data_IF_096220108176
#
_entry.id   IF_096220108176
#
_cell.length_a   1.000
_cell.length_b   1.000
_cell.length_c   1.000
_cell.angle_alpha   90.00
_cell.angle_beta   90.00
_cell.angle_gamma   90.00
#
_symmetry.space_group_name_H-M   'P 1'
#
loop_
_entity.id
_entity.type
_entity.pdbx_description
1 polymer ?
#
# COMPACT_ATOMS: atom_id res chain seq x y z
N UNK A 1 20.61 8.51 -33.78
CA UNK A 1 21.64 7.81 -33.71
C UNK A 1 21.65 7.83 -32.00
N UNK A 2 21.63 6.40 -31.44
CA UNK A 2 21.55 5.74 -30.12
C UNK A 2 23.17 6.17 -29.67
N UNK A 3 23.22 6.87 -28.62
CA UNK A 3 24.78 7.07 -27.88
C UNK A 3 25.03 5.96 -27.54
N UNK A 4 26.38 5.03 -27.80
CA UNK A 4 26.62 3.69 -27.27
C UNK A 4 27.57 3.76 -25.93
N UNK A 5 27.30 3.21 -25.46
CA UNK A 5 27.58 2.73 -24.05
C UNK A 5 28.93 3.52 -23.50
N UNK A 6 29.28 4.74 -22.87
CA UNK A 6 30.23 5.04 -22.35
C UNK A 6 30.73 5.91 -22.99
N UNK A 7 29.61 6.11 -24.22
CA UNK A 7 29.93 7.39 -25.28
C UNK A 7 29.78 9.03 -25.03
N UNK A 8 30.08 9.97 -25.38
CA UNK A 8 29.61 11.21 -25.13
C UNK A 8 28.17 11.50 -26.18
N UNK A 9 27.12 12.01 -25.66
CA UNK A 9 25.90 12.04 -26.73
C UNK A 9 26.33 13.65 -27.63
N UNK A 10 25.34 13.77 -28.18
CA UNK A 10 25.37 14.89 -29.29
C UNK A 10 25.83 16.52 -28.03
N UNK A 11 25.19 16.72 -27.34
CA UNK A 11 24.88 17.38 -25.96
C UNK A 11 26.15 17.36 -24.85
N UNK A 12 27.16 16.35 -25.57
CA UNK A 12 28.71 16.91 -24.61
C UNK A 12 29.03 16.00 -23.44
N UNK A 13 27.63 15.74 -22.86
CA UNK A 13 27.74 14.75 -21.87
C UNK A 13 28.07 13.28 -21.84
N UNK A 14 28.62 12.30 -21.12
CA UNK A 14 28.68 11.21 -21.34
C UNK A 14 27.25 10.29 -20.99
N UNK A 15 27.11 9.38 -21.43
CA UNK A 15 25.77 8.35 -21.22
C UNK A 15 25.70 7.71 -19.91
N UNK A 16 26.94 7.85 -19.19
CA UNK A 16 26.96 7.16 -17.52
C UNK A 16 26.18 8.45 -16.77
N UNK A 17 26.33 9.56 -17.41
CA UNK A 17 25.84 10.70 -16.14
C UNK A 17 24.22 10.93 -16.43
N UNK A 18 23.71 10.69 -17.62
CA UNK A 18 22.36 10.13 -17.53
C UNK A 18 22.07 8.62 -16.89
N UNK A 19 22.48 7.78 -16.98
CA UNK A 19 22.12 6.58 -16.40
C UNK A 19 21.79 6.72 -14.61
N UNK A 20 23.34 7.30 -14.47
CA UNK A 20 23.46 7.30 -12.94
C UNK A 20 22.39 7.69 -12.04
N UNK A 21 21.52 8.80 -12.56
CA UNK A 21 20.51 9.88 -11.77
C UNK A 21 19.56 9.09 -11.80
N UNK A 22 19.09 7.65 -12.56
CA UNK A 22 18.30 6.89 -12.46
C UNK A 22 18.08 6.01 -10.88
N UNK A 23 17.79 6.82 -9.93
CA UNK A 23 17.59 5.75 -8.30
C UNK A 23 18.72 6.80 -7.18
N UNK A 24 19.57 6.91 -7.58
CA UNK A 24 20.71 7.32 -6.82
C UNK A 24 20.25 8.89 -6.64
N UNK A 25 20.27 9.98 -5.45
CA UNK A 25 20.77 11.33 -5.24
C UNK A 25 22.40 11.47 -5.51
N UNK A 26 22.70 12.25 -5.41
CA UNK A 26 24.43 13.14 -5.94
C UNK A 26 25.17 12.36 -4.51
N UNK A 27 24.73 12.60 -3.61
CA UNK A 27 25.66 12.01 -2.43
C UNK A 27 26.03 10.46 -2.82
N UNK A 28 24.96 9.92 -2.80
CA UNK A 28 24.97 8.24 -2.84
C UNK A 28 25.85 7.82 -4.16
N UNK A 29 25.66 8.40 -5.56
CA UNK A 29 26.52 8.49 -6.39
C UNK A 29 28.27 8.75 -6.06
N UNK A 30 28.40 9.77 -5.80
CA UNK A 30 29.88 9.84 -5.10
C UNK A 30 30.29 9.37 -4.13
N UNK A 31 29.46 9.10 -2.96
CA UNK A 31 29.88 7.88 -1.82
C UNK A 31 30.21 6.18 -3.06
N UNK A 32 29.39 5.74 -3.62
CA UNK A 32 30.07 4.88 -4.68
C UNK A 32 31.05 5.14 -5.64
N UNK A 33 31.53 6.22 -6.23
CA UNK A 33 32.27 6.21 -6.97
C UNK A 33 33.34 6.13 -6.17
N UNK A 34 33.72 7.31 -5.05
CA UNK A 34 34.97 7.35 -4.06
C UNK A 34 35.32 5.88 -3.42
N UNK A 35 33.91 5.40 -3.31
CA UNK A 35 34.28 3.96 -2.87
C UNK A 35 35.15 3.02 -3.86
N UNK A 36 35.18 3.16 -5.03
CA UNK A 36 35.57 2.25 -6.08
C UNK A 36 36.59 3.03 -6.61
N UNK A 37 37.36 4.15 -5.72
CA UNK A 37 38.26 5.13 -6.21
C UNK A 37 38.10 5.49 -7.81
N UNK A 38 36.83 6.17 -8.18
CA UNK A 38 36.87 6.81 -9.44
C UNK A 38 36.28 8.30 -8.97
N UNK A 39 36.87 9.30 -9.49
CA UNK A 39 36.53 10.65 -9.08
C UNK A 39 35.16 11.19 -8.97
N UNK A 40 34.40 11.72 -7.80
CA UNK A 40 33.45 11.88 -7.60
C UNK A 40 32.77 13.13 -9.05
N UNK A 41 31.16 12.97 -9.32
CA UNK A 41 30.93 14.42 -10.11
C UNK A 41 29.87 15.21 -9.71
N UNK A 42 30.21 16.19 -10.00
CA UNK A 42 29.83 17.62 -9.13
C UNK A 42 28.58 17.02 -9.33
N UNK A 43 28.03 17.53 -8.23
CA UNK A 43 26.17 17.32 -8.09
C UNK A 43 25.59 18.12 -8.53
N UNK A 44 25.68 19.26 -9.10
CA UNK A 44 24.74 20.34 -9.73
C UNK A 44 25.08 19.61 -11.64
N UNK A 45 25.62 18.50 -11.90
CA UNK A 45 25.64 17.97 -13.14
C UNK A 45 24.31 17.52 -13.14
N UNK A 46 25.11 15.99 -11.82
CA UNK A 46 23.58 15.20 -11.63
C UNK A 46 22.38 15.75 -11.59
N UNK A 47 22.00 16.97 -10.63
CA UNK A 47 20.81 17.44 -11.02
C UNK A 47 20.51 17.97 -11.98
N UNK A 48 21.28 18.51 -12.93
CA UNK A 48 20.97 19.18 -14.37
C UNK A 48 20.83 17.53 -15.08
N UNK A 49 21.30 16.60 -14.90
CA UNK A 49 20.79 15.40 -15.78
C UNK A 49 19.96 14.83 -15.27
N UNK A 50 19.14 14.56 -13.96
CA UNK A 50 18.09 14.32 -13.48
C UNK A 50 16.70 15.03 -14.18
N UNK A 51 16.90 16.48 -14.06
CA UNK A 51 16.31 17.62 -14.72
C UNK A 51 15.76 17.22 -15.85
N UNK A 52 16.74 17.24 -16.66
CA UNK A 52 16.93 16.64 -18.46
C UNK A 52 15.81 15.29 -18.83
N UNK A 53 15.74 14.27 -18.14
CA UNK A 53 15.42 13.05 -17.73
C UNK A 53 14.09 12.83 -17.10
N UNK A 54 13.53 13.64 -16.41
CA UNK A 54 12.40 13.77 -15.38
C UNK A 54 11.25 13.92 -16.58
N UNK A 55 10.91 14.53 -17.66
CA UNK A 55 10.18 14.41 -18.79
C UNK A 55 10.19 13.45 -19.29
N UNK A 56 11.01 12.43 -19.72
CA UNK A 56 11.16 11.00 -20.48
C UNK A 56 10.48 9.86 -19.33
N UNK A 57 10.95 10.15 -18.18
CA UNK A 57 10.45 8.95 -17.16
C UNK A 57 8.97 9.29 -17.18
N UNK A 58 8.70 9.95 -16.83
CA UNK A 58 7.09 10.75 -16.22
C UNK A 58 5.95 10.40 -17.71
N UNK A 59 6.79 10.60 -18.78
CA UNK A 59 6.28 10.29 -20.24
C UNK A 59 5.85 8.75 -20.42
N UNK A 60 7.08 7.97 -20.58
CA UNK A 60 7.04 6.62 -20.64
C UNK A 60 6.28 5.85 -19.58
N UNK A 61 5.88 6.57 -18.11
CA UNK A 61 4.92 6.24 -17.04
C UNK A 61 3.70 5.69 -17.39
N UNK A 62 3.11 7.34 -17.63
CA UNK A 62 2.41 7.75 -18.31
C UNK A 62 1.58 6.81 -19.61
N UNK A 63 2.71 6.40 -20.32
CA UNK A 63 2.12 5.86 -21.75
C UNK A 63 1.76 4.06 -21.06
N UNK A 64 2.73 3.76 -19.97
CA UNK A 64 2.64 2.32 -19.48
C UNK A 64 1.36 1.91 -18.21
N UNK A 65 0.94 3.35 -18.54
CA UNK A 65 -0.30 3.75 -17.25
C UNK A 65 -1.62 3.62 -18.56
N UNK A 66 -1.58 4.05 -19.99
CA UNK A 66 -2.81 3.71 -20.89
C UNK A 66 -2.33 2.47 -21.06
N UNK A 67 -1.37 2.03 -21.72
CA UNK A 67 -1.51 0.54 -21.81
C UNK A 67 -2.03 -0.74 -20.83
N UNK A 68 -1.44 -0.50 -19.79
CA UNK A 68 -2.04 -1.37 -18.25
C UNK A 68 -3.68 -0.88 -18.65
N UNK A 69 -4.31 0.39 -19.13
CA UNK A 69 -5.82 0.35 -18.79
C UNK A 69 -6.49 -0.49 -19.74
N UNK A 70 -6.12 -0.78 -21.15
CA UNK A 70 -6.29 -1.55 -21.75
C UNK A 70 -6.64 -2.43 -21.61
N UNK A 71 -5.34 -2.97 -21.04
CA UNK A 71 -5.10 -4.59 -20.62
C UNK A 71 -6.12 -5.02 -19.57
N UNK A 72 -6.72 -3.86 -18.74
CA UNK A 72 -7.31 -3.87 -17.59
C UNK A 72 -9.01 -4.42 -17.85
N UNK A 73 -9.36 -3.59 -18.88
CA UNK A 73 -10.51 -3.61 -19.56
C UNK A 73 -10.82 -4.82 -20.39
N UNK A 74 -9.67 -5.27 -21.24
CA UNK A 74 -9.56 -6.50 -22.10
C UNK A 74 -9.82 -7.43 -20.50
N UNK A 75 -9.09 -7.59 -19.94
CA UNK A 75 -9.12 -8.65 -18.55
C UNK A 75 -10.51 -8.64 -17.83
N UNK A 76 -11.54 -7.86 -17.77
CA UNK A 76 -12.64 -6.97 -17.15
C UNK A 76 -13.95 -8.02 -17.40
N UNK A 77 -15.17 -8.33 -16.85
CA UNK A 77 -16.35 -8.94 -17.33
C UNK A 77 -17.03 -7.68 -17.36
N UNK A 78 -17.03 -6.70 -16.98
CA UNK A 78 -17.61 -5.54 -17.26
C UNK A 78 -17.17 -4.42 -18.09
N UNK A 79 -17.71 -3.51 -18.67
CA UNK A 79 -16.91 -2.63 -19.52
C UNK A 79 -16.57 -1.65 -18.65
N UNK A 80 -16.38 -1.92 -17.43
CA UNK A 80 -16.24 -0.77 -16.18
C UNK A 80 -14.96 -1.20 -15.50
N UNK A 81 -13.66 -0.40 -15.13
CA UNK A 81 -12.76 -0.73 -14.71
C UNK A 81 -12.90 -1.13 -13.27
N UNK A 82 -12.39 -1.80 -12.24
CA UNK A 82 -12.41 -2.24 -11.09
C UNK A 82 -10.68 -2.51 -10.64
N UNK A 83 -10.81 -1.40 -9.13
CA UNK A 83 -9.33 -1.34 -9.20
C UNK A 83 -8.97 -0.97 -7.75
N UNK A 84 -7.66 -1.10 -7.22
CA UNK A 84 -7.25 -0.25 -5.78
C UNK A 84 -6.58 0.50 -5.32
N UNK A 85 -7.23 1.69 -5.22
CA UNK A 85 -6.56 2.79 -4.75
C UNK A 85 -5.77 3.03 -3.01
N UNK A 86 -4.71 3.55 -3.30
CA UNK A 86 -4.18 4.30 -1.51
C UNK A 86 -3.29 5.14 -2.16
N UNK A 87 -3.09 6.25 -1.00
CA UNK A 87 -1.93 7.12 -0.94
C UNK A 87 -1.04 7.35 0.13
N UNK A 88 -0.13 7.52 -0.51
CA UNK A 88 1.41 7.61 0.43
C UNK A 88 2.22 8.84 0.51
N UNK A 89 2.30 9.03 1.98
CA UNK A 89 3.43 10.59 1.79
C UNK A 89 4.66 10.33 2.35
N UNK A 90 5.30 11.35 1.51
CA UNK A 90 7.18 11.27 1.90
C UNK A 90 7.21 11.57 3.54
N UNK A 91 6.63 12.35 4.04
CA UNK A 91 7.22 12.41 5.59
C UNK A 91 6.59 11.08 6.17
N UNK A 92 7.51 10.46 7.17
CA UNK A 92 7.11 9.59 7.96
C UNK A 92 6.46 10.15 9.07
N UNK A 93 5.36 10.13 9.16
CA UNK A 93 4.09 10.00 10.37
C UNK A 93 4.18 8.95 11.30
N UNK A 94 3.95 9.51 13.06
CA UNK A 94 4.17 8.43 13.74
C UNK A 94 2.33 8.20 14.17
N UNK A 95 1.30 8.41 12.66
CA UNK A 95 -0.12 8.64 13.10
C UNK A 95 -0.46 10.21 13.27
N UNK A 96 -0.08 10.98 14.44
CA UNK A 96 -0.43 12.07 14.73
C UNK A 96 0.06 13.06 14.23
N UNK A 97 0.82 13.17 12.85
CA UNK A 97 0.92 14.75 12.50
C UNK A 97 0.80 14.35 11.14
N UNK A 98 -0.32 15.02 10.69
CA UNK A 98 -1.11 15.07 9.20
C UNK A 98 -0.17 16.60 8.49
N UNK A 99 1.15 16.35 8.29
CA UNK A 99 1.70 17.81 7.81
C UNK A 99 3.09 17.28 7.00
N UNK A 100 2.68 16.34 6.06
CA UNK A 100 3.49 16.19 5.15
C UNK A 100 3.41 17.15 3.80
N UNK A 101 4.39 17.35 3.08
CA UNK A 101 4.81 19.11 2.09
C UNK A 101 3.78 18.08 1.00
N UNK A 102 4.53 16.72 0.66
CA UNK A 102 3.53 16.07 -0.57
C UNK A 102 3.46 14.07 -0.54
N UNK A 103 2.02 14.13 -1.34
CA UNK A 103 1.42 13.05 -1.43
C UNK A 103 1.83 12.38 -2.34
N UNK A 104 1.47 10.89 -2.83
CA UNK A 104 1.35 10.35 -4.19
C UNK A 104 0.36 9.30 -4.06
N UNK A 105 -0.48 9.25 -4.94
CA UNK A 105 -1.48 8.22 -5.20
C UNK A 105 -1.02 7.32 -6.20
N UNK A 106 -1.55 6.02 -5.94
CA UNK A 106 -1.77 4.66 -7.21
C UNK A 106 -2.98 4.31 -7.06
N UNK A 107 -3.62 3.98 -8.49
CA UNK A 107 -4.91 2.82 -8.61
C UNK A 107 -4.48 2.10 -9.66
N UNK A 108 -4.36 0.68 -9.24
CA UNK A 108 -4.17 -0.48 -9.49
C UNK A 108 -5.06 -1.29 -9.99
N UNK A 109 -5.28 -1.57 -11.23
CA UNK A 109 -6.21 -3.14 -11.73
C UNK A 109 -6.23 -4.06 -11.48
N UNK A 110 -7.46 -4.57 -10.89
CA UNK A 110 -7.45 -5.86 -9.90
C UNK A 110 -7.02 -6.92 -11.10
N UNK A 111 -7.51 -6.81 -12.23
CA UNK A 111 -7.30 -8.16 -12.67
C UNK A 111 -5.64 -7.83 -13.28
N UNK A 112 -5.11 -7.00 -13.83
CA UNK A 112 -3.69 -6.82 -14.32
C UNK A 112 -2.34 -6.87 -12.95
N UNK A 113 -3.21 -6.49 -11.93
CA UNK A 113 -2.01 -5.69 -10.58
C UNK A 113 -1.20 -4.71 -11.40
N UNK A 114 -1.30 -4.40 -12.60
CA UNK A 114 -0.53 -3.43 -12.80
C UNK A 114 -1.50 -1.23 -12.35
N UNK A 115 -0.46 -0.75 -12.50
CA UNK A 115 -0.87 0.74 -12.43
C UNK A 115 -1.62 1.24 -13.37
N UNK A 116 -2.76 1.56 -13.48
CA UNK A 116 -3.73 2.35 -14.31
C UNK A 116 -3.43 3.41 -14.92
N UNK A 117 -3.70 3.94 -13.67
CA UNK A 117 -3.32 5.61 -12.96
C UNK A 117 -2.50 6.68 -11.55
N UNK A 118 -1.53 7.28 -11.69
CA UNK A 118 -1.01 7.48 -10.63
C UNK A 118 -1.14 9.30 -10.61
N UNK A 119 -0.93 9.68 -9.60
CA UNK A 119 -0.60 11.05 -8.80
C UNK A 119 0.37 11.45 -7.72
N UNK A 120 0.58 12.81 -7.72
CA UNK A 120 1.36 13.53 -6.82
C UNK A 120 0.91 14.76 -6.22
N UNK A 121 0.97 15.19 -5.39
CA UNK A 121 0.37 16.19 -4.76
C UNK A 121 1.59 16.74 -4.11
N UNK A 122 1.73 18.13 -4.27
CA UNK A 122 2.94 18.92 -3.13
C UNK A 122 2.81 20.10 -3.62
N UNK A 123 2.89 20.96 -1.98
CA UNK A 123 2.86 22.14 -1.78
C UNK A 123 4.25 23.23 -1.93
N UNK A 124 5.14 22.44 -2.02
CA UNK A 124 6.56 23.19 -2.45
C UNK A 124 7.03 23.15 -3.96
N UNK A 125 7.60 23.85 -3.78
CA UNK A 125 8.75 24.55 -4.96
C UNK A 125 9.57 25.00 -4.68
N UNK A 126 10.68 24.73 -4.62
CA UNK A 126 11.98 24.85 -4.54
C UNK A 126 12.63 26.60 -4.98
N UNK A 127 11.99 26.83 -5.80
CA UNK A 127 12.07 28.38 -6.54
C UNK A 127 11.11 29.00 -5.57
N UNK A 128 10.14 29.19 -5.79
CA UNK A 128 9.19 29.74 -5.06
C UNK A 128 9.72 29.79 -3.59
N UNK A 129 10.31 28.91 -3.07
CA UNK A 129 10.67 28.70 -1.64
C UNK A 129 11.85 29.46 -1.41
N UNK A 130 12.63 29.80 -2.17
CA UNK A 130 13.87 30.33 -2.26
C UNK A 130 13.65 32.05 -2.55
N UNK A 131 12.88 32.60 -3.22
CA UNK A 131 12.40 33.76 -3.12
C UNK A 131 11.33 34.33 -2.35
N UNK A 132 10.73 33.19 -1.27
CA UNK A 132 10.00 33.57 0.14
C UNK A 132 10.53 34.34 0.98
N UNK A 133 10.25 35.64 1.29
CA UNK A 133 11.07 36.81 2.16
C UNK A 133 11.74 37.62 1.51
N UNK A 134 12.22 37.43 0.38
CA UNK A 134 13.10 38.40 0.00
C UNK A 134 12.17 39.80 -0.67
N UNK A 135 13.60 40.36 -0.63
CA UNK A 135 13.12 41.60 -1.72
C UNK A 135 12.98 41.71 -3.11
N UNK A 136 13.63 40.30 -3.27
CA UNK A 136 13.35 40.47 -5.15
C UNK A 136 12.54 39.71 -5.50
N UNK A 137 11.94 39.96 -7.25
CA UNK A 137 10.81 39.25 -7.69
C UNK A 137 11.02 38.28 -8.28
N UNK A 138 10.53 37.54 -8.05
CA UNK A 138 10.56 35.87 -8.27
C UNK A 138 10.19 35.48 -9.73
N UNK A 139 11.17 35.15 -10.43
CA UNK A 139 11.26 34.78 -11.78
C UNK A 139 10.30 33.44 -12.33
N UNK A 140 9.81 33.82 -13.64
CA UNK A 140 9.00 33.40 -14.24
C UNK A 140 9.60 31.90 -14.65
N UNK A 141 8.90 31.06 -13.95
CA UNK A 141 9.07 29.52 -13.63
C UNK A 141 8.13 28.73 -14.12
N UNK A 142 8.53 27.04 -14.36
CA UNK A 142 7.48 25.98 -13.92
C UNK A 142 7.31 25.42 -12.71
N UNK A 143 5.95 26.09 -11.73
CA UNK A 143 6.28 26.24 -10.63
C UNK A 143 5.53 24.60 -10.26
N UNK A 144 6.36 24.06 -9.43
CA UNK A 144 5.83 22.41 -8.70
C UNK A 144 4.56 22.57 -8.31
N UNK A 145 4.50 23.31 -7.32
CA UNK A 145 3.27 23.74 -6.24
C UNK A 145 1.72 23.43 -7.17
N UNK A 146 1.04 22.15 -6.71
CA UNK A 146 -0.10 22.07 -7.38
C UNK A 146 -1.41 21.62 -6.56
N UNK A 147 -0.55 21.76 -4.81
CA UNK A 147 -1.73 21.90 -3.85
C UNK A 147 -1.69 22.86 -2.71
N UNK A 148 -2.92 23.16 -2.66
CA UNK A 148 -2.50 24.45 -1.70
C UNK A 148 -3.16 23.93 -0.12
N UNK A 149 -4.42 22.96 -0.07
CA UNK A 149 -5.19 22.05 0.99
C UNK A 149 -3.75 21.41 2.11
N UNK A 150 -5.00 21.34 2.71
CA UNK A 150 -3.88 19.86 3.84
C UNK A 150 -3.40 18.64 3.27
N UNK A 151 -2.59 18.54 4.26
CA UNK A 151 -2.21 16.82 3.87
C UNK A 151 -3.04 15.76 3.80
N UNK A 152 -4.04 15.87 4.39
CA UNK A 152 -5.62 14.81 4.69
C UNK A 152 -6.13 15.04 3.16
N UNK A 153 -6.02 16.62 2.78
CA UNK A 153 -6.87 16.47 1.48
C UNK A 153 -6.52 16.09 0.31
N UNK A 154 -5.40 15.74 -0.09
CA UNK A 154 -4.37 15.57 -1.11
C UNK A 154 -5.06 13.70 -1.54
N UNK A 155 -4.87 13.21 -0.43
CA UNK A 155 -5.42 11.58 -0.74
C UNK A 155 -6.76 11.86 -1.77
N UNK A 156 -8.00 12.58 -1.23
CA UNK A 156 -9.19 12.49 -1.70
C UNK A 156 -9.20 13.07 -2.99
N UNK A 157 -8.45 14.01 -3.60
CA UNK A 157 -8.24 14.98 -4.15
C UNK A 157 -7.51 14.24 -5.75
N UNK A 158 -6.55 13.87 -5.27
CA UNK A 158 -5.93 12.48 -6.35
C UNK A 158 -6.68 11.36 -6.54
N UNK A 159 -7.39 11.10 -5.40
CA UNK A 159 -8.49 9.75 -5.87
C UNK A 159 -9.16 10.43 -7.53
N UNK A 160 -9.98 11.36 -7.00
CA UNK A 160 -11.03 12.29 -7.68
C UNK A 160 -10.22 12.70 -9.74
N UNK A 161 -9.06 13.04 -9.30
CA UNK A 161 -8.41 14.13 -10.08
C UNK A 161 -8.14 12.33 -11.01
N UNK A 162 -7.84 11.24 -10.71
CA UNK A 162 -7.30 10.20 -11.52
C UNK A 162 -8.14 9.19 -12.38
N UNK A 163 -9.46 9.67 -11.11
CA UNK A 163 -10.98 9.25 -11.72
C UNK A 163 -11.31 9.70 -13.10
N UNK A 164 -11.50 11.17 -12.99
CA UNK A 164 -11.55 12.18 -13.99
C UNK A 164 -10.60 11.96 -15.32
N UNK A 165 -9.32 11.90 -14.85
CA UNK A 165 -8.06 11.08 -15.93
C UNK A 165 -8.72 10.28 -17.11
N UNK A 166 -8.73 8.86 -16.37
CA UNK A 166 -9.60 7.95 -16.39
C UNK A 166 -10.51 8.07 -17.33
N UNK A 167 -12.26 8.37 -17.15
CA UNK A 167 -12.88 9.19 -18.04
C UNK A 167 -12.79 9.94 -19.36
N UNK A 168 -11.62 11.13 -19.30
CA UNK A 168 -10.73 11.92 -20.46
C UNK A 168 -9.96 10.86 -20.87
N UNK A 169 -9.23 9.41 -21.10
CA UNK A 169 -8.95 8.15 -21.73
C UNK A 169 -10.38 7.65 -22.16
N UNK A 170 -11.42 7.95 -21.90
CA UNK A 170 -12.35 7.23 -22.17
C UNK A 170 -12.62 5.26 -21.30
N UNK A 171 -12.18 5.51 -20.35
CA UNK A 171 -12.44 4.25 -19.10
C UNK A 171 -12.99 4.99 -17.97
N UNK A 172 -14.16 4.24 -17.14
CA UNK A 172 -14.87 4.43 -16.70
C UNK A 172 -14.37 3.39 -14.84
N UNK A 173 -14.38 4.08 -14.30
CA UNK A 173 -14.04 3.46 -12.41
C UNK A 173 -15.35 2.72 -12.25
N UNK A 174 -16.11 1.46 -12.23
CA UNK A 174 -17.15 1.27 -11.40
C UNK A 174 -17.24 0.68 -10.44
N UNK A 175 -15.98 0.00 -9.38
CA UNK A 175 -15.68 -0.37 -8.07
C UNK A 175 -14.07 0.10 -8.02
N UNK A 176 -14.23 0.30 -6.67
CA UNK A 176 -12.64 0.56 -5.90
C UNK A 176 -13.39 0.69 -5.21
N UNK A 177 -11.84 -0.59 -4.62
CA UNK A 177 -11.03 -0.89 -3.70
C UNK A 177 -10.00 0.38 -2.32
N UNK A 178 -10.69 0.83 -1.76
CA UNK A 178 -10.19 1.88 -0.58
C UNK A 178 -10.30 1.92 0.51
N UNK A 179 -9.37 2.44 1.20
CA UNK A 179 -9.60 2.69 2.51
C UNK A 179 -10.98 2.85 3.29
N UNK A 180 -11.61 3.07 4.30
CA UNK A 180 -12.56 3.60 4.37
C UNK A 180 -12.58 4.80 5.41
N UNK A 181 -12.35 6.12 4.71
CA UNK A 181 -11.74 6.74 5.33
C UNK A 181 -13.02 7.46 4.47
N UNK A 182 -14.02 8.46 5.52
CA UNK A 182 -15.25 9.26 4.82
C UNK A 182 -15.26 10.71 4.20
N UNK A 183 -13.88 11.14 4.33
CA UNK A 183 -13.34 12.20 3.56
C UNK A 183 -12.97 11.87 2.02
N UNK A 184 -12.28 10.65 1.66
CA UNK A 184 -12.13 10.06 0.52
C UNK A 184 -13.53 9.50 -0.07
N UNK A 185 -14.50 8.93 0.77
CA UNK A 185 -15.73 8.48 0.10
C UNK A 185 -16.67 9.77 0.28
N UNK A 186 -17.14 11.04 0.58
CA UNK A 186 -17.69 12.00 0.15
C UNK A 186 -17.35 12.66 -0.82
N UNK A 187 -16.11 12.75 -1.63
CA UNK A 187 -15.42 13.24 -2.36
C UNK A 187 -15.67 12.77 -3.60
N UNK A 188 -15.99 10.92 -4.03
CA UNK A 188 -15.50 10.24 -5.22
C UNK A 188 -17.28 10.56 -5.70
N UNK A 189 -17.46 10.30 -6.95
CA UNK A 189 -18.35 10.11 -8.35
C UNK A 189 -19.64 8.98 -6.91
N UNK A 190 -20.92 9.47 -7.37
CA UNK A 190 -21.76 8.04 -6.86
C UNK A 190 -21.89 7.26 -7.56
N UNK A 191 -21.63 7.56 -8.89
CA UNK A 191 -21.46 5.94 -9.69
C UNK A 191 -20.40 5.24 -9.26
N UNK A 192 -19.54 5.30 -8.28
CA UNK A 192 -18.35 4.59 -7.94
C UNK A 192 -18.87 3.54 -6.74
N UNK A 193 -19.22 2.09 -7.21
CA UNK A 193 -19.10 1.14 -5.89
C UNK A 193 -17.80 1.12 -5.21
N UNK A 194 -18.02 1.53 -3.94
CA UNK A 194 -16.78 1.46 -2.79
C UNK A 194 -16.85 0.20 -2.01
N UNK A 195 -16.03 -0.81 -2.14
CA UNK A 195 -16.07 -2.23 -1.85
C UNK A 195 -15.01 -2.02 -0.54
N UNK A 196 -15.03 -2.64 0.74
CA UNK A 196 -14.01 -2.41 1.55
C UNK A 196 -12.71 -3.51 1.51
N UNK A 197 -11.30 -3.01 2.16
CA UNK A 197 -10.89 -4.35 1.79
C UNK A 197 -10.22 -4.73 3.25
N UNK A 198 -10.02 -6.04 2.67
CA UNK A 198 -9.95 -7.35 3.86
C UNK A 198 -8.99 -6.87 5.18
N UNK A 199 -7.83 -6.32 4.84
CA UNK A 199 -7.10 -5.96 5.72
C UNK A 199 -7.45 -5.05 6.39
N UNK A 200 -8.18 -3.85 5.86
CA UNK A 200 -9.19 -3.00 6.96
C UNK A 200 -9.90 -3.00 7.51
N UNK A 201 -10.58 -4.20 6.95
CA UNK A 201 -11.99 -4.91 7.70
C UNK A 201 -11.58 -5.37 9.04
N UNK A 202 -10.19 -6.38 8.83
CA UNK A 202 -9.74 -6.78 10.00
C UNK A 202 -9.22 -6.07 11.08
N UNK A 203 -8.41 -4.99 10.68
CA UNK A 203 -7.62 -3.74 11.39
C UNK A 203 -8.82 -2.96 12.49
N UNK A 204 -9.72 -2.58 11.53
CA UNK A 204 -10.98 -1.97 12.01
C UNK A 204 -11.60 -2.60 13.45
N UNK A 205 -12.14 -4.02 13.01
CA UNK A 205 -12.46 -5.15 13.81
C UNK A 205 -11.86 -5.02 15.12
N UNK A 206 -10.30 -5.64 14.72
CA UNK A 206 -9.48 -5.43 16.10
C UNK A 206 -9.36 -4.09 17.02
N UNK A 207 -9.31 -2.87 16.19
CA UNK A 207 -9.22 -1.47 16.74
C UNK A 207 -10.24 -1.15 17.71
N UNK A 208 -11.72 -1.84 17.70
CA UNK A 208 -12.76 -1.41 18.19
C UNK A 208 -12.94 -2.29 19.11
N UNK A 209 -12.36 -3.73 19.06
CA UNK A 209 -12.21 -4.71 19.92
C UNK A 209 -11.76 -4.41 21.10
N UNK A 210 -10.01 -4.01 20.20
CA UNK A 210 -8.96 -3.45 21.75
C UNK A 210 -10.01 -1.71 22.52
N UNK A 211 -10.27 -1.27 21.52
CA UNK A 211 -10.93 -0.45 22.59
C UNK A 211 -12.16 -0.38 23.79
N UNK A 212 -13.38 -2.03 23.15
CA UNK A 212 -13.76 -2.06 24.51
C UNK A 212 -13.21 -2.83 25.67
N UNK A 213 -11.95 -3.91 25.21
CA UNK A 213 -11.15 -4.34 25.88
C UNK A 213 -10.76 -3.11 27.36
N UNK A 214 -10.72 -2.27 27.40
CA UNK A 214 -10.42 -0.86 27.81
C UNK A 214 -11.34 -1.44 29.47
N UNK A 215 -12.71 -1.62 29.19
CA UNK A 215 -14.04 -1.31 29.86
C UNK A 215 -14.45 -3.05 30.37
N UNK A 216 -13.75 -4.06 29.56
CA UNK A 216 -14.26 -5.48 29.91
C UNK A 216 -13.07 -6.26 30.00
N UNK A 217 -12.41 -6.83 31.26
CA UNK A 217 -11.27 -7.46 31.63
C UNK A 217 -11.59 -8.71 30.56
N UNK A 218 -12.56 -9.21 30.37
CA UNK A 218 -12.86 -10.71 29.80
C UNK A 218 -11.91 -10.65 28.49
N UNK A 219 -11.75 -9.29 27.65
CA UNK A 219 -11.52 -8.89 26.40
C UNK A 219 -9.66 -9.09 26.07
N UNK A 220 -9.25 -8.55 27.51
CA UNK A 220 -7.84 -8.45 27.95
C UNK A 220 -6.97 -9.85 28.01
N UNK A 221 -7.65 -10.81 27.53
CA UNK A 221 -6.89 -12.47 27.48
C UNK A 221 -6.31 -11.73 26.34
N UNK A 222 -5.07 -12.40 26.24
CA UNK A 222 -4.39 -12.29 24.45
C UNK A 222 -5.15 -12.90 23.59
N UNK A 223 -5.57 -14.42 23.79
CA UNK A 223 -6.16 -15.13 23.07
C UNK A 223 -7.87 -14.70 22.37
N UNK A 224 -8.35 -14.11 23.12
CA UNK A 224 -9.79 -13.33 22.98
C UNK A 224 -10.27 -12.99 22.00
N UNK A 225 -8.79 -11.65 21.85
CA UNK A 225 -9.95 -10.52 20.38
C UNK A 225 -9.30 -11.38 19.27
N UNK A 226 -7.64 -11.86 19.03
CA UNK A 226 -7.97 -12.65 17.98
C UNK A 226 -8.47 -13.44 17.64
N UNK A 227 -9.29 -14.36 18.66
CA UNK A 227 -10.67 -15.24 17.86
C UNK A 227 -11.47 -15.04 17.80
N UNK A 228 -12.06 -13.85 18.53
CA UNK A 228 -13.24 -13.44 17.90
C UNK A 228 -13.54 -12.39 16.37
N UNK A 229 -12.01 -11.87 15.93
CA UNK A 229 -11.65 -11.28 14.99
C UNK A 229 -11.52 -12.59 14.02
N UNK A 230 -11.08 -13.80 13.77
CA UNK A 230 -10.98 -15.12 13.15
C UNK A 230 -12.91 -15.59 12.91
N UNK A 231 -13.20 -15.77 14.02
CA UNK A 231 -14.93 -16.13 14.00
C UNK A 231 -15.68 -15.18 12.79
N UNK A 232 -15.46 -13.95 12.90
CA UNK A 232 -15.92 -12.77 11.89
C UNK A 232 -15.14 -12.91 10.75
N UNK A 233 -14.08 -12.90 10.63
CA UNK A 233 -12.96 -12.98 9.09
C UNK A 233 -13.40 -14.13 8.44
N UNK A 234 -13.84 -15.50 9.30
CA UNK A 234 -13.80 -16.69 8.48
C UNK A 234 -15.27 -16.73 7.81
N UNK A 235 -16.30 -16.66 8.52
CA UNK A 235 -17.13 -16.00 8.08
C UNK A 235 -17.63 -15.09 6.94
N UNK A 236 -16.97 -14.13 6.93
CA UNK A 236 -16.69 -13.33 5.51
C UNK A 236 -16.21 -13.83 4.76
N UNK A 237 -15.03 -14.04 4.91
CA UNK A 237 -13.86 -15.09 3.93
C UNK A 237 -14.75 -16.09 3.02
N UNK A 238 -15.28 -16.85 3.98
CA UNK A 238 -16.20 -18.48 3.73
C UNK A 238 -17.29 -17.70 2.76
N UNK A 239 -18.34 -17.25 2.49
CA UNK A 239 -19.52 -16.32 2.44
C UNK A 239 -19.21 -15.41 1.04
N UNK A 240 -18.75 -15.26 0.26
CA UNK A 240 -18.15 -13.90 -0.69
C UNK A 240 -19.23 -13.70 -2.15
N UNK A 241 -19.84 -15.26 -1.96
CA UNK A 241 -21.19 -14.96 -3.45
C UNK A 241 -21.99 -14.78 -2.69
N UNK A 242 -22.50 -14.94 -1.54
CA UNK A 242 -23.42 -14.56 -0.98
C UNK A 242 -23.88 -13.88 0.27
N UNK A 243 -24.61 -13.07 0.35
CA UNK A 243 -25.01 -11.76 0.93
C UNK A 243 -25.80 -12.33 2.33
N UNK A 244 -27.29 -13.31 1.82
CA UNK A 244 -28.00 -14.45 2.96
C UNK A 244 -26.94 -14.79 3.45
N UNK A 245 -26.20 -15.69 3.48
CA UNK A 245 -25.48 -16.74 4.39
C UNK A 245 -24.52 -15.96 5.02
N UNK A 246 -23.66 -15.04 4.65
CA UNK A 246 -23.11 -14.02 5.00
C UNK A 246 -23.24 -13.74 6.49
N UNK A 247 -24.51 -12.74 5.98
CA UNK A 247 -25.92 -11.82 7.14
C UNK A 247 -26.18 -13.21 7.99
N UNK A 248 -26.89 -14.38 7.73
CA UNK A 248 -26.92 -15.13 8.85
C UNK A 248 -25.94 -15.76 9.48
N UNK A 249 -24.94 -16.08 8.77
CA UNK A 249 -23.68 -16.87 9.61
C UNK A 249 -23.37 -15.65 10.81
N UNK A 250 -23.03 -14.67 10.39
CA UNK A 250 -22.65 -13.67 11.51
C UNK A 250 -23.67 -13.10 12.62
N UNK A 251 -24.95 -13.33 12.47
CA UNK A 251 -25.63 -13.13 13.59
C UNK A 251 -25.79 -14.04 14.60
N UNK A 252 -24.59 -15.30 14.15
CA UNK A 252 -24.69 -16.25 15.09
C UNK A 252 -23.38 -16.34 15.82
N UNK A 253 -22.13 -15.37 15.43
CA UNK A 253 -21.14 -15.66 15.74
C UNK A 253 -21.40 -15.40 17.40
N UNK A 254 -21.75 -13.72 17.74
CA UNK A 254 -21.71 -13.49 19.45
C UNK A 254 -22.69 -14.61 20.27
N UNK A 255 -23.66 -15.19 19.65
CA UNK A 255 -24.73 -16.03 20.89
C UNK A 255 -23.62 -17.36 21.01
N UNK A 256 -22.53 -17.56 19.40
CA UNK A 256 -21.94 -18.56 19.51
C UNK A 256 -20.65 -18.38 20.81
N UNK A 257 -19.98 -17.11 20.67
CA UNK A 257 -19.47 -16.79 21.79
C UNK A 257 -19.67 -16.47 23.19
N UNK A 258 -21.17 -16.61 23.33
CA UNK A 258 -21.86 -16.66 24.89
C UNK A 258 -22.00 -18.08 25.49
N UNK A 259 -21.64 -19.10 24.20
CA UNK A 259 -22.16 -20.53 24.55
C UNK A 259 -23.45 -20.94 24.43
N UNK A 260 -24.31 -19.85 23.24
CA UNK A 260 -25.47 -20.21 23.03
C UNK A 260 -25.10 -20.85 21.54
N UNK A 261 -25.43 -22.03 21.22
CA UNK A 261 -24.74 -23.32 20.22
C UNK A 261 -26.30 -23.31 19.16
N UNK A 262 -27.39 -23.21 19.34
CA UNK A 262 -28.96 -23.43 18.07
C UNK A 262 -28.83 -22.99 16.76
N UNK A 263 -28.10 -21.94 16.78
CA UNK A 263 -28.16 -21.64 15.17
C UNK A 263 -26.52 -22.08 14.33
N UNK A 264 -25.75 -22.59 15.32
CA UNK A 264 -24.24 -22.89 14.61
C UNK A 264 -24.35 -23.97 13.53
N UNK A 265 -23.68 -23.64 12.92
CA UNK A 265 -23.35 -24.74 11.60
C UNK A 265 -22.27 -25.93 12.45
N UNK A 266 -22.74 -27.10 12.04
CA UNK A 266 -21.09 -28.27 12.38
C UNK A 266 -20.31 -27.69 11.54
N UNK A 267 -19.92 -27.23 10.32
CA UNK A 267 -18.80 -26.88 9.66
C UNK A 267 -17.99 -26.24 10.30
N UNK A 268 -18.20 -25.35 11.32
CA UNK A 268 -17.46 -24.74 12.41
C UNK A 268 -17.44 -24.61 13.89
N UNK A 269 -18.52 -24.96 14.19
CA UNK A 269 -18.97 -25.04 15.88
C UNK A 269 -18.55 -26.59 16.07
N UNK A 270 -17.53 -26.84 16.60
CA UNK A 270 -17.27 -28.01 17.52
C UNK A 270 -17.80 -28.47 18.49
N UNK A 271 -18.77 -27.41 19.07
CA UNK A 271 -19.74 -28.21 20.08
C UNK A 271 -21.15 -29.05 19.29
N UNK A 272 -21.61 -28.63 18.35
CA UNK A 272 -22.48 -29.20 17.30
C UNK A 272 -21.83 -30.31 16.72
N UNK A 273 -20.76 -31.04 16.89
CA UNK A 273 -19.91 -32.29 16.43
C UNK A 273 -19.61 -33.40 17.59
N UNK A 274 -19.57 -32.47 18.55
CA UNK A 274 -18.98 -33.10 19.97
C UNK A 274 -19.71 -32.40 21.18
N UNK A 275 -20.45 -31.95 21.85
CA UNK A 275 -20.70 -31.51 23.22
C UNK A 275 -20.15 -31.81 24.18
N UNK A 276 -19.90 -32.91 24.20
CA UNK A 276 -18.96 -33.65 25.17
C UNK A 276 -17.53 -33.51 25.54
N UNK A 277 -16.96 -33.18 24.62
CA UNK A 277 -15.51 -32.97 24.27
C UNK A 277 -15.71 -31.11 24.15
N UNK A 278 -16.45 -30.82 24.09
CA UNK A 278 -16.41 -28.94 23.54
C UNK A 278 -15.76 -28.05 24.46
N UNK A 279 -14.66 -27.42 24.50
CA UNK A 279 -14.13 -26.49 25.62
C UNK A 279 -13.71 -25.24 24.28
N UNK A 280 -13.82 -23.88 24.65
CA UNK A 280 -13.00 -22.83 24.30
C UNK A 280 -11.87 -22.65 24.12
N UNK A 281 -11.37 -23.19 23.42
CA UNK A 281 -9.79 -23.22 23.68
C UNK A 281 -8.96 -21.88 23.66
N UNK A 282 -9.68 -20.86 23.24
CA UNK A 282 -9.25 -19.46 23.32
C UNK A 282 -9.86 -18.42 24.10
N UNK A 283 -11.13 -18.87 24.65
CA UNK A 283 -11.66 -17.71 26.00
C UNK A 283 -11.38 -18.26 27.27
N UNK A 284 -11.63 -17.40 27.95
CA UNK A 284 -10.71 -17.41 29.53
C UNK A 284 -11.19 -18.92 29.84
N UNK A 285 -10.03 -19.36 30.51
CA UNK A 285 -10.75 -20.79 31.64
C UNK A 285 -11.37 -21.71 30.34
N UNK A 286 -11.52 -21.34 29.10
CA UNK A 286 -12.42 -22.55 28.43
C UNK A 286 -13.56 -22.73 28.70
N UNK A 287 -14.43 -21.48 29.29
CA UNK A 287 -15.65 -21.01 28.74
C UNK A 287 -15.95 -19.75 28.03
N UNK A 288 -17.34 -20.07 28.18
CA UNK A 288 -18.06 -19.05 27.17
C UNK A 288 -18.22 -17.43 27.81
N UNK A 289 -17.88 -16.53 27.17
CA UNK A 289 -18.00 -15.18 27.17
C UNK A 289 -19.26 -14.84 28.54
N UNK A 290 -19.46 -13.70 29.28
CA UNK A 290 -20.31 -13.59 30.07
C UNK A 290 -20.61 -11.90 30.44
N UNK A 291 -21.61 -11.81 30.80
CA UNK A 291 -22.58 -10.16 31.19
C UNK A 291 -23.57 -9.81 30.10
N UNK A 292 -24.85 -9.09 30.35
CA UNK A 292 -25.25 -8.21 29.51
C UNK A 292 -25.10 -7.25 28.44
N UNK A 293 -24.28 -6.41 29.34
CA UNK A 293 -23.53 -5.05 29.05
C UNK A 293 -22.21 -4.94 27.82
N UNK A 294 -21.29 -6.60 28.06
CA UNK A 294 -20.80 -6.74 26.91
C UNK A 294 -20.91 -7.54 25.74
N UNK A 295 -22.03 -8.52 25.60
CA UNK A 295 -22.88 -9.00 25.04
C UNK A 295 -23.80 -7.56 23.73
N UNK A 296 -24.55 -6.54 24.59
CA UNK A 296 -25.29 -5.29 23.91
C UNK A 296 -23.92 -4.87 22.80
N UNK A 297 -22.77 -4.89 23.27
CA UNK A 297 -21.84 -3.77 22.94
C UNK A 297 -21.57 -4.80 21.93
N UNK A 298 -21.36 -6.58 21.88
CA UNK A 298 -20.56 -7.14 20.75
C UNK A 298 -21.92 -7.47 19.46
N UNK A 299 -23.27 -7.32 20.01
CA UNK A 299 -24.09 -7.46 19.26
C UNK A 299 -24.40 -6.32 18.10
N UNK A 300 -24.33 -5.00 18.58
CA UNK A 300 -24.12 -3.63 17.97
C UNK A 300 -22.98 -3.46 17.26
N UNK A 301 -22.06 -3.98 18.20
CA UNK A 301 -20.58 -4.30 16.78
C UNK A 301 -21.04 -5.36 15.33
N UNK A 302 -21.79 -6.98 15.80
CA UNK A 302 -21.71 -7.77 14.86
C UNK A 302 -23.01 -7.30 13.62
N UNK A 303 -24.19 -6.22 14.14
CA UNK A 303 -25.03 -5.86 13.76
C UNK A 303 -24.60 -4.92 12.08
N UNK A 304 -23.88 -3.96 13.24
CA UNK A 304 -23.07 -3.15 12.29
C UNK A 304 -22.10 -3.40 10.94
N UNK A 305 -21.45 -5.39 11.08
CA UNK A 305 -21.41 -5.91 10.22
C UNK A 305 -22.23 -6.47 9.18
N UNK A 306 -23.04 -6.71 9.88
CA UNK A 306 -24.66 -7.24 8.91
C UNK A 306 -24.97 -6.15 8.01
N UNK A 307 -25.06 -5.15 8.36
CA UNK A 307 -25.64 -4.42 7.97
C UNK A 307 -24.82 -3.59 6.78
N UNK A 308 -23.59 -4.17 6.41
CA UNK A 308 -23.12 -3.33 5.40
C UNK A 308 -22.52 -4.39 4.91
N UNK A 309 -23.27 -5.82 4.97
CA UNK A 309 -23.06 -7.24 4.29
C UNK A 309 -22.45 -7.10 2.48
N UNK A 310 -23.10 -5.79 2.16
CA UNK A 310 -22.70 -5.89 0.57
C UNK A 310 -21.73 -5.06 0.41
N UNK A 311 -20.94 -4.40 1.09
CA UNK A 311 -19.64 -4.00 1.04
C UNK A 311 -18.96 -4.97 1.18
N UNK A 312 -18.73 -6.21 2.27
CA UNK A 312 -17.81 -7.40 2.62
C UNK A 312 -17.96 -8.06 1.45
N UNK A 313 -18.67 -8.13 0.73
CA UNK A 313 -18.61 -9.31 -0.67
C UNK A 313 -17.43 -9.02 -1.49
N UNK A 314 -17.07 -9.77 -2.39
CA UNK A 314 -15.82 -9.71 -3.39
C UNK A 314 -14.94 -9.29 -2.79
N UNK A 315 -14.96 -8.63 -1.47
CA UNK A 315 -13.54 -8.39 -0.69
C UNK A 315 -12.12 -8.03 -1.46
N UNK A 316 -11.57 -6.58 -2.17
CA UNK A 316 -10.50 -6.71 -2.68
C UNK A 316 -9.46 -6.77 -1.71
N UNK A 317 -8.59 -6.24 -2.44
CA UNK A 317 -6.55 -6.14 -1.68
C UNK A 317 -6.22 -5.05 -1.91
N UNK A 318 -5.90 -4.25 -1.04
CA UNK A 318 -5.10 -2.98 -1.03
C UNK A 318 -3.52 -3.20 -1.14
N UNK A 319 -2.80 -5.05 -0.47
CA UNK A 319 -1.86 -5.12 -0.35
C UNK A 319 -0.85 -4.90 -2.02
N UNK A 320 -1.61 -4.98 -3.06
CA UNK A 320 -0.92 -4.11 -4.35
C UNK A 320 -0.50 -3.10 -4.14
N UNK A 321 -1.40 -1.91 -3.53
CA UNK A 321 -1.17 -0.76 -3.25
C UNK A 321 0.26 -0.75 -2.41
N UNK A 322 0.06 -0.91 -1.27
CA UNK A 322 0.69 -1.48 -0.21
C UNK A 322 2.46 -1.96 -0.73
N UNK A 323 2.48 -2.55 -1.35
CA UNK A 323 3.39 -3.33 -2.25
C UNK A 323 4.13 -2.48 -3.14
N UNK A 324 3.11 -1.57 -3.94
CA UNK A 324 3.43 -0.40 -4.86
C UNK A 324 4.21 0.71 -3.72
N UNK A 325 3.69 1.42 -2.73
CA UNK A 325 4.10 2.14 -1.82
C UNK A 325 5.08 1.70 -1.47
N UNK A 326 5.93 0.46 -1.12
CA UNK A 326 6.95 0.34 -0.48
C UNK A 326 8.15 0.37 -1.67
N UNK A 327 7.89 -0.15 -2.98
CA UNK A 327 8.53 0.28 -4.30
C UNK A 327 8.97 1.43 -4.52
N UNK A 328 8.28 2.58 -4.23
CA UNK A 328 8.02 4.19 -4.18
C UNK A 328 8.75 4.41 -3.12
N UNK A 329 8.92 4.22 -2.35
CA UNK A 329 10.04 4.26 -1.26
C UNK A 329 11.63 3.80 -1.20
N UNK A 330 11.61 2.59 -2.18
CA UNK A 330 12.98 2.22 -2.70
C UNK A 330 13.25 3.28 -3.57
N UNK A 331 12.51 4.07 -4.44
CA UNK A 331 13.01 5.58 -5.37
C UNK A 331 12.55 6.75 -4.63
N UNK A 332 11.94 6.63 -3.86
CA UNK A 332 11.94 8.11 -2.74
C UNK A 332 12.01 7.59 -1.85
N UNK A 333 12.97 7.22 -1.27
CA UNK A 333 13.15 6.89 0.19
C UNK A 333 12.77 8.44 1.69
N UNK A 334 12.04 8.12 2.33
CA UNK A 334 11.15 8.81 3.03
C UNK A 334 12.33 9.62 4.00
N UNK A 335 13.03 9.49 4.44
CA UNK A 335 14.59 10.10 4.83
C UNK A 335 14.85 11.09 4.17
N UNK A 336 14.13 11.62 3.07
CA UNK A 336 14.86 12.75 1.97
C UNK A 336 14.05 13.41 1.36
N UNK A 337 13.91 14.48 1.17
CA UNK A 337 13.23 15.51 0.43
C UNK A 337 13.27 15.89 -1.04
N UNK A 338 12.61 15.22 -1.82
CA UNK A 338 12.12 15.05 -3.33
C UNK A 338 11.11 16.60 -3.92
N UNK A 339 10.30 16.71 -2.99
CA UNK A 339 8.88 17.44 -3.19
C UNK A 339 9.62 18.69 -3.59
N UNK A 340 10.22 19.38 -3.69
CA UNK A 340 10.63 20.38 -4.02
C UNK A 340 10.70 20.85 -5.62
N UNK A 341 10.74 19.76 -6.64
CA UNK A 341 11.01 19.98 -8.10
C UNK A 341 10.23 18.71 -8.75
N UNK A 342 10.58 18.52 -10.28
CA UNK A 342 9.90 17.35 -10.91
C UNK A 342 10.61 16.32 -10.17
N UNK A 343 11.54 15.75 -9.47
CA UNK A 343 12.02 15.10 -8.95
C UNK A 343 11.51 13.92 -7.92
N UNK A 344 10.46 14.42 -8.08
CA UNK A 344 9.47 13.03 -6.77
C UNK A 344 8.85 12.55 -7.84
N UNK A 345 7.69 13.22 -8.72
CA UNK A 345 6.93 12.88 -10.27
C UNK A 345 7.65 11.70 -10.83
N UNK A 346 8.86 12.18 -11.08
CA UNK A 346 9.93 11.14 -11.68
C UNK A 346 10.17 9.89 -10.98
N UNK A 347 9.98 10.09 -9.65
CA UNK A 347 10.81 8.66 -8.66
C UNK A 347 9.44 8.23 -8.74
N UNK A 348 7.95 8.44 -8.27
CA UNK A 348 7.10 7.57 -8.71
C UNK A 348 6.72 7.20 -9.81
N UNK A 349 7.37 7.87 -10.88
CA UNK A 349 7.33 7.14 -12.18
C UNK A 349 7.81 6.06 -12.57
N UNK A 350 9.75 5.82 -11.69
CA UNK A 350 10.01 4.98 -12.49
C UNK A 350 9.73 3.82 -11.07
N UNK A 351 8.95 4.25 -10.16
CA UNK A 351 8.35 2.74 -9.50
C UNK A 351 7.01 2.09 -10.43
N UNK A 352 6.24 2.92 -10.84
CA UNK A 352 5.11 2.78 -12.02
C UNK A 352 5.80 1.87 -12.94
N UNK A 353 6.84 2.71 -13.68
CA UNK A 353 7.34 1.40 -14.58
C UNK A 353 8.28 0.08 -14.71
N UNK A 354 8.79 -0.03 -13.00
CA UNK A 354 9.35 -1.16 -12.30
C UNK A 354 8.24 -1.64 -12.51
N UNK A 355 6.49 -1.24 -11.75
CA UNK A 355 5.57 -2.23 -11.51
C UNK A 355 4.81 -3.03 -12.68
N UNK A 356 4.66 -2.00 -13.89
CA UNK A 356 4.18 -2.28 -15.19
C UNK A 356 4.77 -3.03 -16.11
N UNK A 357 6.36 -2.50 -16.10
CA UNK A 357 7.08 -2.97 -17.24
C UNK A 357 8.00 -4.11 -16.48
N UNK A 358 8.33 -3.85 -14.96
CA UNK A 358 9.14 -4.92 -14.34
C UNK A 358 10.16 -4.91 -14.45
N UNK A 359 11.29 -5.22 -13.74
CA UNK A 359 13.12 -5.12 -13.47
C UNK A 359 13.77 -4.06 -14.81
N UNK A 360 13.76 -4.88 -16.28
CA UNK A 360 13.90 -4.53 -17.44
C UNK A 360 13.66 -2.84 -17.78
N UNK A 361 12.78 -2.31 -17.06
CA UNK A 361 11.97 -0.74 -17.43
C UNK A 361 13.15 -0.28 -17.96
N UNK A 362 14.24 0.24 -17.12
CA UNK A 362 15.59 1.44 -17.27
C UNK A 362 16.08 1.21 -18.88
N UNK A 363 15.71 0.25 -19.46
CA UNK A 363 16.34 -0.29 -21.15
C UNK A 363 15.48 0.19 -21.71
N UNK A 364 14.30 0.67 -21.38
CA UNK A 364 12.99 1.18 -22.30
C UNK A 364 13.10 2.43 -21.81
N UNK A 365 13.66 3.38 -20.53
CA UNK A 365 13.64 4.99 -20.98
C UNK A 365 15.14 5.41 -21.30
N UNK A 366 15.87 4.08 -21.41
CA UNK A 366 17.08 4.68 -21.85
C UNK A 366 17.15 5.10 -23.52
N UNK A 367 16.54 3.78 -24.15
CA UNK A 367 16.07 3.76 -25.68
C UNK A 367 15.32 5.03 -26.14
N UNK A 368 14.24 5.56 -24.87
CA UNK A 368 13.13 6.60 -25.14
C UNK A 368 14.22 7.82 -24.96
N UNK A 369 15.44 8.30 -24.42
CA UNK A 369 16.25 9.19 -24.05
C UNK A 369 17.13 9.10 -25.40
N UNK A 370 16.89 8.55 -26.17
CA UNK A 370 18.19 7.76 -27.45
C UNK A 370 19.77 8.16 -26.69
N UNK A 371 19.69 7.13 -25.75
CA UNK A 371 20.79 5.99 -25.28
C UNK A 371 20.68 4.89 -25.13
N UNK A 372 22.04 4.26 -25.25
CA UNK A 372 22.24 2.39 -25.04
C UNK A 372 21.11 2.00 -24.26
N UNK A 373 20.62 1.23 -24.70
CA UNK A 373 19.65 0.48 -23.58
C UNK A 373 20.59 -0.51 -22.66
N UNK A 374 21.46 -0.55 -22.74
CA UNK A 374 22.64 -1.43 -21.73
C UNK A 374 22.21 -3.30 -22.02
N UNK A 375 23.34 -3.79 -22.54
CA UNK A 375 23.39 -5.26 -22.19
C UNK A 375 22.91 -5.68 -21.15
N UNK A 376 23.99 -5.15 -19.97
CA UNK A 376 24.00 -5.33 -18.85
C UNK A 376 22.94 -5.40 -18.02
N UNK A 377 21.69 -3.98 -18.12
CA UNK A 377 20.57 -3.28 -17.90
C UNK A 377 19.60 -4.26 -17.98
N UNK A 378 19.41 -4.89 -19.37
CA UNK A 378 18.41 -5.97 -19.81
C UNK A 378 18.73 -7.31 -19.18
N UNK A 379 19.87 -7.83 -19.20
CA UNK A 379 20.09 -9.12 -18.18
C UNK A 379 20.04 -8.90 -16.89
N UNK A 380 20.25 -8.16 -16.28
CA UNK A 380 20.05 -8.02 -15.06
C UNK A 380 18.18 -7.39 -14.55
N UNK A 381 17.89 -7.00 -15.80
CA UNK A 381 16.37 -6.75 -15.40
C UNK A 381 16.07 -8.30 -15.14
N UNK A 382 16.23 -8.99 -16.29
CA UNK A 382 15.81 -10.47 -16.67
C UNK A 382 15.99 -11.16 -15.32
N UNK A 383 17.01 -11.09 -14.47
CA UNK A 383 17.63 -11.67 -13.65
C UNK A 383 16.81 -11.54 -12.32
N UNK A 384 16.38 -10.43 -11.90
CA UNK A 384 15.37 -10.05 -10.87
C UNK A 384 13.99 -10.44 -11.09
N UNK A 385 13.60 -10.25 -12.26
CA UNK A 385 12.39 -10.28 -12.42
C UNK A 385 11.67 -12.23 -12.67
N UNK A 386 12.79 -13.23 -12.60
CA UNK A 386 13.11 -14.37 -12.47
C UNK A 386 13.08 -14.51 -11.12
N UNK A 387 13.99 -14.07 -10.84
CA UNK A 387 13.83 -14.15 -8.81
C UNK A 387 12.60 -13.66 -8.30
N UNK A 388 12.16 -12.84 -8.51
CA UNK A 388 10.77 -12.21 -8.31
C UNK A 388 9.51 -12.93 -8.65
N UNK A 389 9.89 -13.50 -9.49
CA UNK A 389 8.60 -14.66 -9.92
C UNK A 389 8.74 -15.95 -9.20
N UNK A 390 10.14 -16.14 -8.93
CA UNK A 390 10.38 -17.10 -7.72
C UNK A 390 10.01 -17.45 -6.09
N UNK A 391 10.21 -15.89 -5.88
CA UNK A 391 9.82 -15.93 -4.36
C UNK A 391 8.54 -15.40 -4.45
N UNK A 392 7.79 -15.04 -5.62
CA UNK A 392 6.36 -15.15 -5.37
C UNK A 392 5.72 -16.72 -5.15
N UNK A 393 5.83 -17.36 -6.14
CA UNK A 393 5.52 -18.64 -6.42
C UNK A 393 5.88 -19.58 -4.78
N UNK A 394 6.92 -19.37 -3.98
CA UNK A 394 7.54 -19.95 -3.22
C UNK A 394 6.28 -19.17 -1.68
N UNK A 395 6.60 -17.92 -1.85
CA UNK A 395 5.75 -17.17 -0.65
C UNK A 395 4.12 -17.32 -0.98
N UNK A 396 3.33 -18.24 -1.92
CA UNK A 396 2.28 -18.01 -2.18
C UNK A 396 1.74 -19.49 -1.49
N UNK A 397 2.65 -20.49 -1.67
CA UNK A 397 2.14 -21.94 -0.80
C UNK A 397 1.80 -21.68 0.48
N UNK A 398 0.95 -22.65 1.04
CA UNK A 398 0.20 -23.29 2.30
C UNK A 398 1.48 -22.68 3.19
N UNK A 399 2.47 -23.66 3.08
CA UNK A 399 3.52 -24.30 3.87
C UNK A 399 4.72 -22.96 4.04
N UNK A 400 5.22 -22.16 2.99
CA UNK A 400 5.58 -20.64 3.51
C UNK A 400 4.64 -20.13 4.63
N UNK A 401 3.51 -19.55 4.52
CA UNK A 401 2.43 -18.94 5.03
C UNK A 401 2.77 -20.05 6.54
N UNK A 402 2.69 -20.82 6.38
CA UNK A 402 2.23 -21.79 7.93
C UNK A 402 3.56 -21.22 8.59
N UNK A 403 5.06 -22.05 7.92
CA UNK A 403 5.98 -21.46 8.67
C UNK A 403 6.58 -20.00 8.83
N UNK A 404 6.04 -18.90 8.27
CA UNK A 404 5.78 -17.81 8.83
C UNK A 404 4.89 -17.57 9.97
N UNK A 405 4.09 -18.23 9.85
CA UNK A 405 2.83 -17.83 11.31
C UNK A 405 3.81 -18.28 12.47
N UNK A 406 4.54 -19.66 12.42
CA UNK A 406 5.32 -20.34 13.41
C UNK A 406 6.16 -19.27 14.30
N UNK A 407 6.96 -18.97 13.35
CA UNK A 407 8.48 -18.45 13.28
C UNK A 407 8.00 -16.77 14.02
N UNK A 408 6.45 -15.82 13.61
CA UNK A 408 6.41 -14.67 14.07
C UNK A 408 5.40 -15.58 15.38
N UNK A 409 4.96 -16.19 15.54
CA UNK A 409 4.46 -16.99 16.86
C UNK A 409 5.78 -17.37 18.68
N UNK A 410 6.38 -17.53 17.54
CA UNK A 410 7.80 -17.96 18.40
C UNK A 410 8.15 -16.80 18.63
N UNK A 411 8.94 -15.75 17.93
CA UNK A 411 8.94 -14.26 18.29
C UNK A 411 8.51 -13.68 19.17
N UNK A 412 7.35 -13.75 19.09
CA UNK A 412 6.19 -13.28 20.34
C UNK A 412 6.43 -13.67 21.66
N UNK A 413 6.41 -15.20 21.58
CA UNK A 413 6.80 -15.91 22.98
C UNK A 413 8.28 -15.34 23.21
N UNK A 414 9.06 -15.44 22.59
CA UNK A 414 10.67 -14.62 23.32
C UNK A 414 10.32 -13.58 23.66
N UNK A 415 10.20 -12.51 22.92
CA UNK A 415 9.96 -10.99 23.12
C UNK A 415 9.05 -10.99 24.33
N UNK A 416 8.03 -11.40 25.13
CA UNK A 416 7.10 -11.47 26.10
C UNK A 416 7.99 -12.43 27.37
N UNK A 417 8.82 -13.10 27.13
CA UNK A 417 9.71 -14.16 27.89
C UNK A 417 11.13 -12.91 28.03
N UNK A 418 11.80 -12.10 27.64
CA UNK A 418 12.54 -11.47 27.74
C UNK A 418 11.91 -9.97 28.54
N UNK A 419 10.57 -9.56 28.21
CA UNK A 419 10.25 -8.34 28.90
C UNK A 419 10.11 -8.76 30.09
N UNK A 420 9.03 -9.84 30.40
CA UNK A 420 9.06 -10.09 31.59
C UNK A 420 10.56 -10.39 32.49
N UNK A 421 11.58 -10.72 31.99
CA UNK A 421 12.92 -10.66 32.74
C UNK A 421 13.02 -8.92 33.12
N UNK A 422 13.00 -8.14 31.87
CA UNK A 422 13.25 -6.85 31.91
C UNK A 422 12.46 -6.14 33.39
N UNK A 423 10.92 -6.81 33.69
CA UNK A 423 10.13 -6.13 34.96
C UNK A 423 10.12 -7.09 35.83
N UNK A 424 11.06 -7.58 36.06
CA UNK A 424 11.68 -7.94 37.50
C UNK A 424 12.42 -7.64 38.01
N UNK A 425 12.44 -6.31 38.87
CA UNK A 425 13.74 -5.35 39.67
C UNK A 425 14.18 -6.32 40.91
N UNK A 426 15.67 -6.23 40.41
CA UNK A 426 16.40 -6.95 41.48
C UNK A 426 15.56 -6.42 43.26
N UNK A 427 15.36 -7.27 43.60
CA UNK A 427 15.14 -7.18 44.85
C UNK A 427 15.99 -8.43 45.54
N UNK A 428 16.59 -8.53 46.57
CA UNK A 428 17.95 -9.25 47.24
C UNK A 428 19.26 -9.11 46.69
N UNK A 429 20.19 -7.95 47.14
CA UNK A 429 21.10 -8.26 48.66
C UNK A 429 21.39 -7.01 49.05
#
# INVERSE_FOLDING_TARGET
MSVPTGKKSNGKGFDINYKVCLGMGPSHVNNFLTGCNIPPVDASTLRKKQKELAPVIIEAAEASCKEAQREELECSECSELEGSFDAGWQKRGSGWSYNSHTGHASLIGINTGKVVEFDVRTRNCSICQYYIGKNEPKPPHECNVNWTGSSKGMEPDMACSMIQRLAEDGYTVGTLHADNDATTQSRLPRSIIKKDDKTHVKKNLSKRLYGLSKNYKQLKSAKVIPYIVRCFMYTISKHQNSKQSMKTELATIVPHIFGHHEQCSPTWCTYVKDPTKFRFKHLPNGKALSGDKLREELDKLAQNYIERADRLLNLGSTQSNESFNNSVASFAPKNRFYGGTKSLKARVSSAVMQKNEGYGWLSKVNKNSLLSPGHLTILHGIRKDRRRKQIRKTQSTTNFKRKRLTIKSKKLKDNQRESVKEETPMEEK
#
